data_IF_577633305533
#
_entry.id   IF_577633305533
#
_cell.length_a   1.000
_cell.length_b   1.000
_cell.length_c   1.000
_cell.angle_alpha   90.00
_cell.angle_beta   90.00
_cell.angle_gamma   90.00
#
_symmetry.space_group_name_H-M   'P 1'
#
loop_
_entity.id
_entity.type
_entity.pdbx_description
1 polymer ?
#
# COMPACT_ATOMS: atom_id res chain seq x y z
N UNK A 1 4.89 2.63 -47.26
CA UNK A 1 5.21 4.16 -46.47
C UNK A 1 6.80 3.78 -47.48
N UNK A 2 7.01 4.93 -48.06
CA UNK A 2 8.38 4.76 -48.11
C UNK A 2 9.59 4.66 -47.15
N UNK A 3 11.00 4.15 -47.83
CA UNK A 3 11.91 3.84 -47.19
C UNK A 3 12.70 5.04 -46.86
N UNK A 4 12.97 6.00 -47.66
CA UNK A 4 13.54 7.68 -47.72
C UNK A 4 12.69 8.62 -46.67
N UNK A 5 11.04 8.31 -46.11
CA UNK A 5 10.79 9.28 -45.48
C UNK A 5 11.38 8.30 -43.77
N UNK A 6 11.28 7.56 -43.53
CA UNK A 6 11.79 6.80 -42.56
C UNK A 6 13.61 6.62 -41.63
N UNK A 7 13.86 7.18 -43.07
CA UNK A 7 15.27 7.69 -42.71
C UNK A 7 15.32 9.69 -42.56
N UNK A 8 14.62 10.00 -42.73
CA UNK A 8 14.82 11.98 -43.02
C UNK A 8 13.52 12.09 -41.02
N UNK A 9 12.91 11.17 -40.91
CA UNK A 9 12.64 11.32 -39.27
C UNK A 9 13.49 9.81 -38.84
N UNK A 10 14.41 10.43 -38.11
CA UNK A 10 15.44 9.21 -37.23
C UNK A 10 14.39 8.90 -36.45
N UNK A 11 13.13 8.11 -36.40
CA UNK A 11 12.60 7.01 -35.67
C UNK A 11 13.09 6.32 -35.41
N UNK A 12 14.24 6.54 -34.62
CA UNK A 12 14.64 5.47 -33.50
C UNK A 12 13.33 4.63 -32.89
N UNK A 13 12.74 3.39 -33.88
CA UNK A 13 11.99 2.48 -32.99
C UNK A 13 13.26 2.68 -31.70
N UNK A 14 12.95 3.32 -30.61
CA UNK A 14 13.71 2.88 -29.27
C UNK A 14 12.56 1.49 -29.35
N UNK A 15 13.93 0.67 -29.83
CA UNK A 15 13.67 -1.08 -29.04
C UNK A 15 13.30 -0.58 -27.96
N UNK A 16 11.97 -1.01 -27.17
CA UNK A 16 11.75 -1.03 -26.16
C UNK A 16 12.78 -2.78 -25.75
N UNK A 17 13.93 -2.54 -25.10
CA UNK A 17 14.07 -3.92 -24.50
C UNK A 17 13.30 -3.63 -23.84
N UNK A 18 12.25 -5.10 -24.69
CA UNK A 18 11.69 -6.06 -23.39
C UNK A 18 12.68 -6.78 -23.13
N UNK A 19 13.05 -6.89 -21.67
CA UNK A 19 14.03 -7.01 -20.66
C UNK A 19 13.19 -9.00 -21.04
N UNK A 20 13.78 -9.88 -21.98
CA UNK A 20 13.42 -10.78 -21.55
C UNK A 20 14.03 -11.83 -20.31
N UNK A 21 14.01 -10.59 -18.91
CA UNK A 21 14.61 -11.18 -17.88
C UNK A 21 13.20 -12.05 -17.39
N UNK A 22 13.27 -13.35 -17.40
CA UNK A 22 11.50 -14.12 -16.79
C UNK A 22 11.33 -12.87 -15.40
N UNK A 23 9.90 -12.44 -15.48
CA UNK A 23 9.36 -11.48 -14.56
C UNK A 23 9.50 -12.49 -13.08
N UNK A 24 10.13 -12.40 -12.31
CA UNK A 24 10.21 -13.16 -11.44
C UNK A 24 9.05 -13.98 -10.79
N UNK A 25 8.71 -14.93 -10.39
CA UNK A 25 7.49 -15.71 -9.94
C UNK A 25 6.63 -14.69 -9.02
N UNK A 26 6.25 -13.48 -8.96
CA UNK A 26 5.45 -13.05 -8.09
C UNK A 26 4.18 -13.86 -6.74
N UNK A 27 4.69 -14.26 -5.65
CA UNK A 27 3.33 -14.68 -4.78
C UNK A 27 2.78 -13.38 -4.29
N UNK A 28 1.78 -13.31 -4.67
CA UNK A 28 1.13 -12.22 -4.53
C UNK A 28 0.05 -12.20 -3.50
N UNK A 29 -0.14 -13.58 -3.09
CA UNK A 29 -1.43 -14.32 -2.40
C UNK A 29 -0.91 -14.28 -1.07
N UNK A 30 0.64 -14.93 -0.89
CA UNK A 30 1.15 -14.60 0.48
C UNK A 30 1.61 -13.29 0.88
N UNK A 31 1.88 -12.34 -0.19
CA UNK A 31 2.54 -11.36 0.52
C UNK A 31 1.39 -10.64 0.91
N UNK A 32 0.11 -10.73 0.22
CA UNK A 32 -1.15 -10.27 0.81
C UNK A 32 -1.80 -10.79 2.05
N UNK A 33 -1.52 -11.61 2.52
CA UNK A 33 -1.72 -12.28 3.88
C UNK A 33 -0.68 -12.24 4.53
N UNK A 34 0.57 -12.07 5.05
CA UNK A 34 1.04 -11.13 5.51
C UNK A 34 0.62 -10.21 5.78
N UNK A 35 0.28 -9.45 4.77
CA UNK A 35 0.36 -7.87 5.07
C UNK A 35 -0.81 -7.72 5.81
N UNK A 36 -2.17 -8.19 5.17
CA UNK A 36 -3.32 -8.39 6.40
C UNK A 36 -3.07 -9.04 7.43
N UNK A 37 -2.03 -10.01 7.83
CA UNK A 37 -1.77 -10.52 9.68
C UNK A 37 -1.34 -9.35 10.00
N UNK A 38 -0.05 -8.50 9.88
CA UNK A 38 0.10 -7.36 10.27
C UNK A 38 -0.25 -6.19 10.94
N UNK A 39 -1.12 -5.90 9.48
CA UNK A 39 -2.81 -5.05 10.02
C UNK A 39 -3.37 -5.40 11.14
N UNK A 40 -4.05 -6.67 11.08
CA UNK A 40 -4.83 -7.01 12.35
C UNK A 40 -3.84 -6.60 13.61
N UNK A 41 -2.62 -7.46 13.24
CA UNK A 41 -1.48 -7.74 15.03
C UNK A 41 -1.70 -5.55 14.92
N UNK A 42 -1.23 -4.67 14.35
CA UNK A 42 -0.88 -3.46 14.80
C UNK A 42 -2.55 -3.16 15.26
N UNK A 43 -3.72 -3.16 14.85
CA UNK A 43 -5.17 -3.09 14.87
C UNK A 43 -5.45 -3.43 16.62
N UNK A 44 -5.17 -4.57 16.55
CA UNK A 44 -4.89 -4.96 18.16
C UNK A 44 -4.25 -4.16 19.19
N UNK A 45 -3.35 -4.02 18.56
CA UNK A 45 -2.11 -3.03 19.23
C UNK A 45 -2.72 -1.76 19.73
N UNK A 46 -3.10 -1.17 18.54
CA UNK A 46 -3.52 0.40 18.82
C UNK A 46 -4.44 0.24 19.46
N UNK A 47 -6.07 -0.49 19.70
CA UNK A 47 -6.93 -0.59 20.37
C UNK A 47 -7.03 -0.76 21.51
N UNK A 48 -5.87 -1.92 21.80
CA UNK A 48 -5.63 -1.95 23.55
C UNK A 48 -4.89 -0.63 23.93
N UNK A 49 -3.84 -0.02 23.72
CA UNK A 49 -3.12 1.78 23.86
C UNK A 49 -4.05 2.22 23.77
N UNK A 50 -5.34 2.25 23.05
CA UNK A 50 -6.61 3.57 22.99
C UNK A 50 -7.44 3.09 24.16
N UNK A 51 -7.83 1.53 24.79
CA UNK A 51 -8.04 1.20 25.80
C UNK A 51 -7.72 1.62 27.49
N UNK A 52 -6.25 1.73 27.07
CA UNK A 52 -5.95 1.89 28.67
C UNK A 52 -5.24 3.83 28.24
N UNK A 53 -5.49 4.17 27.21
CA UNK A 53 -5.54 5.79 27.60
C UNK A 53 -6.85 6.34 27.63
N UNK A 54 -8.10 5.58 27.24
CA UNK A 54 -9.30 5.91 27.46
C UNK A 54 -9.50 5.45 28.84
N UNK A 55 -9.01 4.74 29.86
CA UNK A 55 -9.33 4.33 31.37
C UNK A 55 -8.46 5.41 32.09
N UNK A 56 -7.72 5.89 31.44
CA UNK A 56 -6.56 6.30 32.17
C UNK A 56 -6.40 8.19 32.01
N UNK A 57 -6.80 8.46 31.16
CA UNK A 57 -7.18 9.82 30.94
C UNK A 57 -5.89 10.59 30.26
N UNK A 58 -4.79 9.23 30.03
CA UNK A 58 -3.83 9.65 29.25
C UNK A 58 -3.43 9.93 27.59
N UNK A 59 -3.81 11.24 27.08
CA UNK A 59 -3.63 11.89 25.88
C UNK A 59 -2.35 11.32 25.29
N UNK A 60 -1.07 11.18 26.11
CA UNK A 60 0.07 10.30 25.43
C UNK A 60 -0.50 9.37 24.61
N UNK A 61 -0.73 8.43 25.39
CA UNK A 61 -1.34 7.00 24.57
C UNK A 61 -2.33 7.37 23.05
N UNK A 62 -2.90 8.27 23.03
CA UNK A 62 -4.18 8.61 22.00
C UNK A 62 -3.12 8.85 20.81
N UNK A 63 -2.04 9.98 21.35
CA UNK A 63 -1.08 10.19 20.21
C UNK A 63 -0.31 9.19 19.96
N UNK A 64 0.01 8.48 20.55
CA UNK A 64 1.17 7.39 20.62
C UNK A 64 -0.04 6.23 19.09
N UNK A 65 -1.10 6.11 19.63
CA UNK A 65 -2.05 4.97 19.21
C UNK A 65 -2.13 5.78 17.39
N UNK A 66 -2.03 6.51 17.09
CA UNK A 66 -2.19 7.89 16.34
C UNK A 66 -0.88 8.02 15.15
N UNK A 67 0.31 7.85 16.04
CA UNK A 67 1.68 7.63 15.37
C UNK A 67 1.88 6.17 14.61
N UNK A 68 0.97 5.03 15.85
CA UNK A 68 1.17 3.77 14.89
C UNK A 68 0.76 3.33 13.62
N UNK A 69 -0.69 3.97 13.55
CA UNK A 69 -1.52 4.17 12.34
C UNK A 69 -0.62 4.84 11.32
N UNK A 70 -0.67 6.13 11.68
CA UNK A 70 0.51 6.91 10.61
C UNK A 70 1.73 6.16 10.36
N UNK A 71 2.48 5.08 10.91
CA UNK A 71 3.71 4.84 10.74
C UNK A 71 3.22 3.50 9.81
N UNK A 72 2.35 3.19 10.16
CA UNK A 72 1.47 1.74 9.28
C UNK A 72 1.72 1.97 7.64
N UNK A 73 0.37 3.16 7.70
CA UNK A 73 0.33 3.60 6.19
C UNK A 73 1.39 3.78 5.62
N UNK A 74 2.42 5.05 6.40
CA UNK A 74 3.56 5.65 5.58
C UNK A 74 4.59 4.57 5.28
N UNK A 75 4.82 3.13 6.20
CA UNK A 75 5.85 1.92 5.42
C UNK A 75 4.90 1.06 4.26
N UNK A 76 3.42 1.26 4.16
CA UNK A 76 3.03 0.24 3.06
C UNK A 76 3.06 1.22 1.65
N UNK A 77 3.35 2.62 1.83
CA UNK A 77 3.55 3.42 0.64
C UNK A 77 4.77 3.14 0.44
N UNK A 78 5.20 3.79 1.24
CA UNK A 78 7.15 3.37 0.71
C UNK A 78 7.41 2.09 0.48
N UNK A 79 7.14 0.96 0.84
CA UNK A 79 6.99 -0.39 0.49
C UNK A 79 6.18 -0.47 -1.43
N UNK A 80 5.17 -0.01 -1.41
CA UNK A 80 4.08 0.13 -2.70
C UNK A 80 5.43 0.68 -3.88
N UNK A 81 5.90 2.21 -3.51
CA UNK A 81 6.80 3.03 -4.21
C UNK A 81 8.38 2.03 -4.12
N UNK A 82 8.87 1.00 -3.53
CA UNK A 82 10.03 0.59 -3.87
C UNK A 82 9.61 -0.89 -4.56
N UNK A 83 8.66 -1.60 -4.51
CA UNK A 83 8.10 -2.55 -5.14
C UNK A 83 7.78 -2.37 -6.58
N UNK A 84 7.59 -1.02 -6.98
CA UNK A 84 7.49 -0.35 -8.39
C UNK A 84 8.82 -0.31 -8.87
N UNK A 85 9.96 0.38 -8.54
CA UNK A 85 11.05 0.70 -8.59
C UNK A 85 11.75 -0.82 -8.89
N UNK A 86 11.48 -1.86 -8.15
CA UNK A 86 12.36 -3.24 -8.54
C UNK A 86 11.17 -3.65 -9.57
N UNK A 87 10.33 -3.34 -10.54
CA UNK A 87 9.02 -3.87 -11.52
C UNK A 87 8.40 -4.94 -10.80
N UNK A 88 8.03 -4.98 -9.77
CA UNK A 88 7.20 -5.83 -9.32
C UNK A 88 6.12 -5.23 -8.97
N UNK A 89 5.54 -5.02 -10.09
CA UNK A 89 4.04 -4.18 -9.97
C UNK A 89 2.82 -4.74 -9.51
N UNK A 90 3.14 -5.79 -9.73
CA UNK A 90 1.58 -6.99 -9.11
C UNK A 90 1.08 -6.92 -7.34
N UNK A 91 2.69 -6.89 -7.05
CA UNK A 91 3.10 -6.97 -5.51
C UNK A 91 2.85 -5.33 -4.71
N UNK A 92 3.42 -4.12 -5.71
CA UNK A 92 2.75 -2.96 -4.98
C UNK A 92 1.25 -2.61 -5.21
N UNK A 93 0.59 -3.34 -6.48
CA UNK A 93 -0.71 -3.01 -7.07
C UNK A 93 -1.46 -3.99 -5.81
N UNK A 94 -1.43 -4.57 -5.08
CA UNK A 94 -1.90 -5.64 -4.03
C UNK A 94 -1.36 -4.81 -2.79
N UNK A 95 -0.32 -3.98 -2.76
CA UNK A 95 -0.12 -3.19 -1.32
C UNK A 95 -1.11 -2.30 -1.66
N UNK A 96 -1.00 -1.54 -2.54
CA UNK A 96 -2.49 -0.42 -3.02
C UNK A 96 -4.01 -0.29 -2.46
N UNK A 97 -4.12 -1.89 -3.01
CA UNK A 97 -5.68 -2.28 -2.65
C UNK A 97 -5.82 -2.40 -1.61
N UNK A 98 -4.72 -2.96 -0.60
CA UNK A 98 -4.88 -3.02 0.88
C UNK A 98 -4.91 -1.74 1.82
N UNK A 99 -4.47 -0.84 1.13
CA UNK A 99 -4.32 0.39 1.59
C UNK A 99 -5.17 1.09 1.24
N UNK A 100 -6.48 0.98 0.50
CA UNK A 100 -7.64 1.52 -0.08
C UNK A 100 -8.38 0.61 0.66
N UNK A 101 -8.67 -0.58 0.88
CA UNK A 101 -9.35 -1.23 1.77
C UNK A 101 -9.41 -1.17 3.18
N UNK A 102 -8.11 -1.13 3.76
CA UNK A 102 -8.01 -0.44 5.28
C UNK A 102 -8.57 0.97 5.46
N UNK A 103 -8.38 2.17 4.66
CA UNK A 103 -9.18 3.14 4.27
C UNK A 103 -11.01 3.64 4.37
N UNK A 104 -11.41 2.22 3.24
CA UNK A 104 -12.82 2.46 2.96
C UNK A 104 -12.90 2.04 4.42
N UNK A 105 -12.60 0.79 5.16
CA UNK A 105 -13.19 0.13 6.12
C UNK A 105 -13.25 1.40 7.43
N UNK A 106 -11.91 1.74 7.42
CA UNK A 106 -11.81 2.69 8.45
C UNK A 106 -13.57 3.63 8.76
N UNK A 107 -13.26 4.53 7.44
CA UNK A 107 -14.59 5.25 6.68
C UNK A 107 -15.97 4.55 7.25
N UNK A 108 -15.84 3.37 6.69
CA UNK A 108 -17.23 3.11 6.97
C UNK A 108 -17.72 2.64 8.32
N UNK A 109 -16.66 2.25 9.25
CA UNK A 109 -16.88 2.47 10.74
C UNK A 109 -17.24 3.55 11.51
N UNK A 110 -16.32 4.95 10.92
CA UNK A 110 -16.37 5.73 11.51
C UNK A 110 -18.67 6.83 11.08
N UNK A 111 -18.65 6.06 9.69
CA UNK A 111 -20.37 6.56 8.97
C UNK A 111 -20.79 5.65 9.76
N UNK A 112 -20.64 4.08 10.25
CA UNK A 112 -21.73 3.60 10.94
C UNK A 112 -21.69 3.84 12.53
N UNK A 113 -20.48 4.33 13.11
CA UNK A 113 -20.64 5.15 13.87
C UNK A 113 -21.44 6.37 14.32
N UNK A 114 -21.37 6.94 13.74
CA UNK A 114 -22.04 8.61 13.44
C UNK A 114 -23.39 8.53 12.88
N UNK A 115 -24.04 7.57 12.61
CA UNK A 115 -25.76 7.10 12.18
C UNK A 115 -26.24 6.40 13.33
N UNK A 116 -25.50 5.50 14.60
CA UNK A 116 -25.70 5.53 15.41
C UNK A 116 -26.28 5.98 16.60
N UNK A 117 -25.90 7.41 16.47
CA UNK A 117 -26.05 8.49 17.84
C UNK A 117 -26.69 9.67 17.04
#
# INVERSE_FOLDING_TARGET
MNEEFNELFDIKEDKKEISNLPVPKQNVLVHSIIRVVILIIASVLTLGILFVAALGGEIGFAILALAIVIAWFGIMIAEAKNLRKQNKNDLADANNMIIVLAVVTVLCLFAYIATMH
#
